data_IF_891606951721
#
_entry.id   IF_891606951721
#
_cell.length_a   1.000
_cell.length_b   1.000
_cell.length_c   1.000
_cell.angle_alpha   90.00
_cell.angle_beta   90.00
_cell.angle_gamma   90.00
#
_symmetry.space_group_name_H-M   'P 1'
#
loop_
_entity.id
_entity.type
_entity.pdbx_description
1 polymer ?
#
# COMPACT_ATOMS: atom_id res chain seq x y z
N UNK A 1 27.60 8.25 -8.40
CA UNK A 1 26.05 6.94 -8.88
C UNK A 1 24.99 7.83 -8.25
N UNK A 2 23.85 7.48 -9.70
CA UNK A 2 22.56 7.73 -9.57
C UNK A 2 22.24 7.42 -8.15
N UNK A 3 21.43 8.90 -7.37
CA UNK A 3 20.73 8.13 -6.39
C UNK A 3 19.96 7.02 -6.21
N UNK A 4 19.59 6.10 -5.27
CA UNK A 4 19.12 4.79 -5.64
C UNK A 4 17.26 5.27 -5.49
N UNK A 5 16.68 4.49 -6.31
CA UNK A 5 15.27 4.70 -6.58
C UNK A 5 14.50 4.29 -5.32
N UNK A 6 13.28 4.93 -5.39
CA UNK A 6 12.95 4.76 -3.36
C UNK A 6 11.54 4.87 -3.87
N UNK A 7 10.75 4.14 -3.05
CA UNK A 7 9.22 3.66 -3.35
C UNK A 7 8.65 4.82 -2.07
N UNK A 8 7.53 5.49 -2.31
CA UNK A 8 7.04 6.21 -1.02
C UNK A 8 5.78 6.26 -1.47
N UNK A 9 4.67 6.46 -0.05
CA UNK A 9 3.66 6.73 -0.41
C UNK A 9 3.19 8.45 0.08
N UNK A 10 2.74 9.00 -0.67
CA UNK A 10 2.61 10.67 -0.62
C UNK A 10 0.85 10.62 -0.28
N UNK A 11 0.60 11.70 0.41
CA UNK A 11 -0.48 12.30 0.55
C UNK A 11 -1.11 13.41 -1.07
N UNK A 12 -2.05 13.62 -1.31
CA UNK A 12 -2.47 13.91 -2.58
C UNK A 12 -2.31 15.61 -2.25
N UNK A 13 -2.49 16.21 -3.23
CA UNK A 13 -3.14 17.55 -3.36
C UNK A 13 -4.14 17.74 -3.65
N UNK A 14 -4.22 16.98 -5.13
CA UNK A 14 -5.57 17.10 -5.58
C UNK A 14 -5.26 16.14 -6.58
N UNK A 15 -6.55 15.50 -6.49
CA UNK A 15 -7.05 14.29 -7.55
C UNK A 15 -8.60 14.42 -8.00
N UNK A 16 -9.15 13.37 -9.25
CA UNK A 16 -10.87 13.34 -9.37
C UNK A 16 -10.74 11.61 -9.27
N UNK A 17 -12.21 11.64 -8.86
CA UNK A 17 -12.70 10.07 -8.58
C UNK A 17 -13.80 10.00 -10.08
N UNK A 18 -13.96 8.96 -9.98
CA UNK A 18 -14.61 8.45 -11.46
C UNK A 18 -16.52 8.69 -10.75
N UNK A 19 -16.88 9.72 -11.25
CA UNK A 19 -17.85 10.17 -10.83
C UNK A 19 -17.87 10.58 -9.10
N UNK A 20 -19.14 9.41 -8.25
CA UNK A 20 -19.12 9.82 -7.07
C UNK A 20 -18.47 8.75 -6.17
N UNK A 21 -17.70 8.09 -6.87
CA UNK A 21 -16.95 6.99 -6.33
C UNK A 21 -16.04 7.14 -5.76
N UNK A 22 -15.56 6.22 -5.27
CA UNK A 22 -13.71 6.63 -4.66
C UNK A 22 -12.98 6.10 -5.60
N UNK A 23 -13.03 5.41 -6.83
CA UNK A 23 -12.29 5.29 -7.90
C UNK A 23 -11.59 6.50 -8.22
N UNK A 24 -9.83 6.13 -7.68
CA UNK A 24 -9.30 8.02 -8.15
C UNK A 24 -9.04 7.55 -9.64
N UNK A 25 -9.14 8.41 -10.57
CA UNK A 25 -8.15 9.08 -11.88
C UNK A 25 -7.11 9.19 -11.40
N UNK A 26 -6.22 8.27 -11.95
CA UNK A 26 -4.53 8.61 -11.30
C UNK A 26 -3.95 9.20 -12.35
N UNK A 27 -4.35 9.78 -13.12
CA UNK A 27 -3.62 10.57 -14.58
C UNK A 27 -4.28 12.15 -13.25
N UNK A 28 -4.72 12.20 -12.91
CA UNK A 28 -5.04 13.68 -12.37
C UNK A 28 -4.60 13.71 -10.95
N UNK A 29 -3.92 13.03 -10.51
CA UNK A 29 -3.33 13.12 -9.54
C UNK A 29 -1.96 14.09 -9.60
N UNK A 30 -2.08 15.42 -8.35
CA UNK A 30 -1.30 15.85 -7.98
C UNK A 30 -0.29 15.53 -6.36
N UNK A 31 0.75 14.84 -6.79
CA UNK A 31 1.25 14.51 -5.22
C UNK A 31 1.91 15.56 -4.22
N UNK A 32 1.48 16.08 -3.14
CA UNK A 32 1.82 16.70 -2.25
C UNK A 32 3.32 16.16 -2.07
N UNK A 33 3.33 17.98 -1.13
CA UNK A 33 5.04 17.09 -0.59
C UNK A 33 4.98 16.81 0.47
N UNK A 34 3.57 16.18 1.18
CA UNK A 34 3.77 15.21 2.49
C UNK A 34 3.58 14.10 1.93
N UNK A 35 5.18 13.05 2.47
CA UNK A 35 5.49 12.02 2.42
C UNK A 35 4.67 11.04 3.68
N UNK A 36 3.68 10.72 3.20
CA UNK A 36 3.12 9.82 4.25
C UNK A 36 4.14 8.28 5.30
N UNK A 37 4.47 7.73 4.57
CA UNK A 37 5.28 6.40 4.38
C UNK A 37 7.02 6.26 3.64
N UNK A 38 7.82 7.17 4.16
CA UNK A 38 8.65 7.22 3.14
C UNK A 38 9.60 5.66 3.15
N UNK A 39 10.27 6.10 1.75
CA UNK A 39 11.21 4.65 1.57
C UNK A 39 11.70 3.77 2.82
N UNK A 40 12.76 4.73 3.40
CA UNK A 40 13.74 4.25 3.68
C UNK A 40 12.47 3.69 5.82
N UNK A 41 11.54 3.96 6.06
CA UNK A 41 10.76 3.27 6.78
C UNK A 41 9.86 1.98 5.99
N UNK A 42 9.65 1.73 5.22
CA UNK A 42 9.75 0.35 4.61
C UNK A 42 11.07 -0.99 5.01
N UNK A 43 10.40 -1.65 5.43
CA UNK A 43 11.62 -2.52 5.62
C UNK A 43 11.44 -3.41 4.88
N UNK A 44 10.10 -3.98 4.18
CA UNK A 44 10.14 -4.67 3.46
C UNK A 44 8.66 -5.06 2.76
N UNK A 45 8.80 -5.99 1.43
CA UNK A 45 7.01 -6.17 1.41
C UNK A 45 7.02 -7.44 1.01
N UNK A 46 6.02 -7.66 0.97
CA UNK A 46 5.80 -9.58 0.52
C UNK A 46 4.90 -9.56 -0.31
N UNK A 47 5.18 -10.13 -1.91
CA UNK A 47 4.81 -9.87 -2.98
C UNK A 47 3.34 -10.63 -3.34
N UNK A 48 3.62 -11.74 -2.36
CA UNK A 48 2.16 -13.05 -2.65
C UNK A 48 1.31 -12.54 -1.44
N UNK A 49 1.23 -11.32 -0.33
CA UNK A 49 0.23 -11.36 1.06
C UNK A 49 0.27 -9.92 0.87
N UNK A 50 0.82 -9.03 -0.39
CA UNK A 50 0.57 -7.80 -0.77
C UNK A 50 0.89 -6.57 0.25
N UNK A 51 1.83 -7.07 1.02
CA UNK A 51 1.83 -6.76 2.72
C UNK A 51 3.91 -5.89 2.95
N UNK A 52 3.10 -4.61 3.41
CA UNK A 52 4.42 -4.01 3.74
C UNK A 52 4.49 -4.08 5.13
N UNK A 53 5.78 -4.64 5.51
CA UNK A 53 6.60 -3.92 6.79
C UNK A 53 6.66 -2.51 7.00
N UNK A 54 6.52 -2.11 8.09
CA UNK A 54 7.22 -0.70 8.60
C UNK A 54 7.36 -0.63 9.36
N UNK A 55 8.28 0.54 9.68
CA UNK A 55 8.75 0.78 10.97
C UNK A 55 7.53 1.00 12.00
N UNK A 56 7.95 0.68 13.20
CA UNK A 56 7.28 1.40 14.42
C UNK A 56 6.68 2.62 14.45
N UNK A 57 7.71 3.73 14.36
CA UNK A 57 7.50 5.19 13.90
C UNK A 57 6.40 5.86 13.10
N UNK A 58 6.37 4.82 12.12
CA UNK A 58 4.76 4.55 10.89
C UNK A 58 3.45 4.34 11.37
N UNK A 59 3.70 2.97 12.16
CA UNK A 59 2.74 2.58 13.03
C UNK A 59 2.15 3.36 13.94
N UNK A 60 2.98 4.17 14.84
CA UNK A 60 2.46 5.18 15.62
C UNK A 60 1.48 6.23 14.94
N UNK A 61 2.40 7.03 13.37
CA UNK A 61 1.46 8.03 12.95
C UNK A 61 0.50 7.27 12.79
N UNK A 62 0.03 6.34 11.88
CA UNK A 62 -0.91 6.06 10.78
C UNK A 62 -2.02 5.51 12.10
N UNK A 63 -1.68 5.26 12.99
CA UNK A 63 -2.63 5.11 14.59
C UNK A 63 -3.59 6.43 14.64
N UNK A 64 -2.61 7.08 14.40
CA UNK A 64 -2.95 8.54 14.67
C UNK A 64 -3.50 9.33 16.06
N UNK A 65 -4.41 9.69 16.10
CA UNK A 65 -5.30 10.21 17.62
C UNK A 65 -6.94 10.15 17.10
N UNK A 66 -7.42 10.72 17.90
CA UNK A 66 -8.79 10.95 17.63
C UNK A 66 -9.40 11.77 17.11
N UNK A 67 -8.51 12.88 16.79
CA UNK A 67 -8.82 14.43 16.39
C UNK A 67 -7.72 13.89 15.10
N UNK A 68 -6.97 13.16 14.72
CA UNK A 68 -6.26 12.93 13.36
C UNK A 68 -6.10 11.21 12.74
N UNK A 69 -7.52 10.71 12.58
CA UNK A 69 -7.24 9.33 11.49
C UNK A 69 -6.84 9.82 10.63
N UNK A 70 -6.65 8.84 9.75
CA UNK A 70 -5.91 8.45 8.75
C UNK A 70 -7.28 7.72 7.71
N UNK A 71 -8.11 7.40 8.18
CA UNK A 71 -9.48 7.28 7.74
C UNK A 71 -10.02 7.80 6.87
N UNK A 72 -9.95 6.98 5.45
CA UNK A 72 -10.99 8.22 4.41
C UNK A 72 -9.55 8.97 3.80
N UNK A 73 -8.17 8.79 3.90
CA UNK A 73 -7.02 9.75 3.68
C UNK A 73 -6.94 9.23 2.39
N UNK A 74 -6.76 9.48 1.12
CA UNK A 74 -5.98 9.05 -0.27
C UNK A 74 -4.51 9.22 0.17
N UNK A 75 -4.20 8.38 -0.69
CA UNK A 75 -2.50 8.09 -0.80
C UNK A 75 -2.44 7.99 -2.21
N UNK A 76 -1.02 7.90 -3.00
CA UNK A 76 -0.37 7.73 -4.35
C UNK A 76 0.82 6.54 -3.47
N UNK A 77 0.94 5.58 -3.71
CA UNK A 77 2.02 4.30 -4.21
C UNK A 77 3.10 5.28 -5.19
N UNK A 78 3.98 5.38 -5.03
CA UNK A 78 5.03 6.18 -6.43
C UNK A 78 6.92 5.81 -6.38
N UNK A 79 6.91 5.98 -7.01
CA UNK A 79 8.75 5.31 -7.39
C UNK A 79 9.13 6.45 -8.15
N UNK A 80 10.23 6.73 -7.41
CA UNK A 80 10.55 8.77 -7.58
C UNK A 80 9.62 9.44 -8.07
N UNK A 81 8.54 9.47 -7.06
CA UNK A 81 7.61 10.66 -7.50
C UNK A 81 6.65 10.55 -8.71
N UNK A 82 6.86 9.58 -9.52
CA UNK A 82 5.94 8.82 -10.55
C UNK A 82 4.51 8.09 -9.49
N UNK A 83 3.79 8.48 -10.59
CA UNK A 83 2.32 7.39 -9.26
C UNK A 83 1.90 6.25 -10.09
N UNK A 84 2.19 5.05 -9.49
CA UNK A 84 2.49 3.74 -9.23
C UNK A 84 0.71 3.37 -9.82
N UNK A 85 0.06 3.86 -8.54
CA UNK A 85 -1.86 3.10 -7.97
C UNK A 85 -1.59 4.10 -6.52
N UNK A 86 -2.87 4.58 -6.56
CA UNK A 86 -3.65 5.49 -5.47
C UNK A 86 -4.68 4.44 -5.09
N UNK A 87 -4.90 4.84 -3.42
CA UNK A 87 -5.79 4.23 -2.55
C UNK A 87 -5.88 5.12 -1.69
N UNK A 88 -6.79 4.56 -0.83
CA UNK A 88 -7.05 5.04 0.72
C UNK A 88 -6.55 4.22 1.54
N UNK A 89 -6.67 4.46 3.08
CA UNK A 89 -6.62 4.03 4.17
C UNK A 89 -7.34 4.18 4.83
N UNK A 90 -7.93 3.28 5.04
CA UNK A 90 -9.75 2.57 5.12
C UNK A 90 -9.59 1.66 6.77
N UNK A 91 -10.34 2.23 7.66
CA UNK A 91 -10.11 1.85 9.20
C UNK A 91 -11.15 0.73 9.03
N UNK A 92 -10.77 -0.71 9.59
CA UNK A 92 -11.73 -1.85 9.71
C UNK A 92 -12.82 -1.85 10.54
N UNK A 93 -12.79 -0.84 11.73
CA UNK A 93 -14.43 -0.59 12.37
C UNK A 93 -15.40 0.13 10.91
N UNK A 94 -14.71 0.85 9.80
CA UNK A 94 -15.93 1.94 9.40
C UNK A 94 -16.54 0.61 8.71
N UNK A 95 -18.28 1.25 8.85
CA UNK A 95 -19.38 0.57 8.57
C UNK A 95 -19.31 1.25 6.71
N UNK A 96 -19.17 1.70 5.58
CA UNK A 96 -18.73 2.17 4.44
C UNK A 96 -18.14 1.60 3.92
N UNK A 97 -18.38 1.14 2.60
CA UNK A 97 -17.56 0.26 1.41
C UNK A 97 -17.16 1.29 0.39
N UNK A 98 -15.59 0.91 0.40
CA UNK A 98 -14.62 1.42 -0.56
C UNK A 98 -14.22 0.90 -1.44
N UNK A 99 -14.70 0.95 -3.19
CA UNK A 99 -14.71 0.58 -4.69
C UNK A 99 -13.24 0.86 -5.22
N UNK A 100 -12.36 0.88 -4.12
CA UNK A 100 -11.25 1.26 -4.80
C UNK A 100 -9.57 0.47 -3.41
N UNK A 101 -8.18 0.98 -3.74
CA UNK A 101 -7.55 0.26 -3.47
C UNK A 101 -7.72 0.72 -1.72
N UNK A 102 -7.40 -0.15 -0.70
CA UNK A 102 -7.68 0.39 0.52
C UNK A 102 -6.26 -0.58 1.36
N UNK A 103 -5.90 0.39 2.39
CA UNK A 103 -5.06 -0.09 3.39
C UNK A 103 -5.76 0.53 4.90
N UNK A 104 -5.84 -0.88 5.87
CA UNK A 104 -6.02 -0.62 6.93
C UNK A 104 -5.09 -0.09 7.85
N UNK A 105 -5.16 1.30 8.17
CA UNK A 105 -4.17 1.92 9.16
C UNK A 105 -3.94 1.21 10.67
N UNK A 106 -5.19 0.92 11.23
CA UNK A 106 -4.70 0.21 12.73
C UNK A 106 -3.95 -1.14 12.72
N UNK A 107 -3.79 -1.38 12.05
CA UNK A 107 -2.50 -2.86 11.46
C UNK A 107 -3.37 -3.97 12.89
N UNK A 108 -4.78 -4.13 12.72
CA UNK A 108 -5.10 -5.15 13.77
C UNK A 108 -4.50 -6.10 14.33
N UNK A 109 -3.44 -6.79 13.32
CA UNK A 109 -3.17 -7.72 13.59
C UNK A 109 -1.84 -8.04 14.72
N UNK A 110 -1.68 -6.79 15.13
CA UNK A 110 -0.23 -6.52 16.18
C UNK A 110 1.06 -6.60 15.48
N UNK A 111 0.85 -6.94 14.40
CA UNK A 111 2.43 -7.05 13.32
C UNK A 111 2.26 -5.63 12.54
N UNK A 112 3.81 -5.11 12.60
CA UNK A 112 3.72 -3.56 11.56
C UNK A 112 3.24 -3.80 10.02
N UNK A 113 2.84 -4.67 9.81
CA UNK A 113 2.44 -4.85 8.10
C UNK A 113 1.21 -4.03 7.58
N UNK A 114 1.25 -3.73 6.57
CA UNK A 114 -0.19 -2.72 6.30
C UNK A 114 -0.15 -3.42 4.77
N UNK A 115 -1.28 -4.50 4.83
CA UNK A 115 -1.84 -5.37 3.77
C UNK A 115 -2.92 -4.62 2.61
N UNK A 116 -2.02 -4.46 1.38
CA UNK A 116 -2.70 -3.58 0.53
C UNK A 116 -3.98 -4.41 -0.15
N UNK A 117 -5.33 -3.99 0.14
CA UNK A 117 -6.88 -4.27 -0.50
C UNK A 117 -7.37 -3.73 -1.58
N UNK A 118 -7.90 -4.55 -2.94
CA UNK A 118 -8.54 -3.75 -3.62
C UNK A 118 -9.79 -3.49 -3.22
N UNK A 119 -10.06 -3.49 -2.34
CA UNK A 119 -11.61 -2.90 -1.89
C UNK A 119 -11.68 -2.42 -0.13
N UNK A 120 -13.08 -2.20 0.30
CA UNK A 120 -13.22 -3.00 1.73
C UNK A 120 -14.72 -2.63 1.33
N UNK A 121 -15.54 -3.38 2.46
CA UNK A 121 -14.86 -4.95 3.28
C UNK A 121 -14.26 -6.37 2.49
N UNK A 122 -14.34 -6.15 0.83
CA UNK A 122 -13.75 -7.27 0.28
C UNK A 122 -13.41 -6.93 -1.15
N UNK A 123 -12.44 -7.55 -1.69
CA UNK A 123 -11.88 -7.24 -3.03
C UNK A 123 -12.88 -6.87 -4.33
N UNK A 124 -12.87 -5.91 -4.65
CA UNK A 124 -13.59 -5.59 -5.72
C UNK A 124 -13.05 -6.08 -7.35
N UNK A 125 -13.22 -7.10 -8.10
CA UNK A 125 -13.02 -7.61 -9.25
C UNK A 125 -12.73 -6.60 -10.55
N UNK A 126 -13.45 -5.18 -10.31
CA UNK A 126 -13.32 -4.28 -11.33
C UNK A 126 -12.01 -2.93 -11.20
N UNK A 127 -11.17 -3.52 -10.19
CA UNK A 127 -9.99 -2.65 -9.72
C UNK A 127 -8.57 -2.54 -10.20
N UNK A 128 -8.46 -2.12 -10.80
CA UNK A 128 -6.84 -2.19 -11.72
C UNK A 128 -5.72 -2.94 -10.58
N UNK A 129 -5.53 -4.25 -10.52
CA UNK A 129 -4.24 -4.70 -9.41
C UNK A 129 -2.66 -4.21 -10.04
N UNK A 130 -2.69 -3.29 -9.31
CA UNK A 130 -0.83 -3.01 -10.05
C UNK A 130 -0.03 -2.94 -8.64
N UNK A 131 -0.28 -3.64 -7.53
CA UNK A 131 0.69 -4.03 -5.84
C UNK A 131 1.88 -4.63 -6.29
N UNK A 132 1.44 -5.47 -7.75
CA UNK A 132 3.17 -5.78 -7.74
C UNK A 132 3.50 -5.22 -9.28
N UNK A 133 3.32 -4.06 -9.63
CA UNK A 133 3.81 -3.38 -10.37
C UNK A 133 5.52 -3.78 -10.72
N UNK A 134 5.93 -3.85 -11.88
CA UNK A 134 7.93 -4.16 -11.76
C UNK A 134 8.62 -3.06 -11.68
N UNK A 135 7.77 -1.59 -11.16
CA UNK A 135 8.75 -0.27 -11.32
C UNK A 135 8.49 -0.72 -9.81
N UNK A 136 7.90 -0.95 -9.13
CA UNK A 136 7.85 -1.13 -7.53
C UNK A 136 9.03 -2.36 -6.82
N UNK A 137 8.57 -3.81 -7.77
CA UNK A 137 9.39 -5.16 -7.40
C UNK A 137 10.70 -4.69 -7.74
N UNK A 138 11.01 -4.07 -8.69
CA UNK A 138 12.63 -3.95 -9.04
C UNK A 138 13.30 -2.87 -8.04
N UNK A 139 12.65 -1.87 -7.28
CA UNK A 139 13.22 -1.14 -6.60
C UNK A 139 13.76 -2.10 -5.26
N UNK A 140 12.00 -2.56 -4.82
CA UNK A 140 12.31 -3.32 -3.87
C UNK A 140 13.38 -4.57 -3.40
N UNK A 141 13.38 -5.22 -4.41
CA UNK A 141 14.22 -6.39 -5.12
C UNK A 141 15.98 -5.89 -5.10
N UNK A 142 16.08 -4.60 -5.49
CA UNK A 142 17.71 -4.06 -5.50
C UNK A 142 18.12 -4.14 -3.83
N UNK A 143 17.32 -3.15 -3.46
CA UNK A 143 17.65 -2.98 -1.70
C UNK A 143 17.71 -3.91 -0.57
N UNK A 144 17.04 -5.26 -1.53
CA UNK A 144 16.88 -6.01 -0.27
C UNK A 144 15.91 -6.21 0.16
N UNK A 145 14.43 -5.24 -0.09
CA UNK A 145 13.38 -5.43 0.57
C UNK A 145 12.59 -6.65 0.28
N UNK A 146 12.42 -6.92 -1.18
CA UNK A 146 11.03 -7.68 -1.84
C UNK A 146 11.31 -9.17 -0.62
N UNK A 147 10.16 -9.73 -0.03
CA UNK A 147 10.14 -11.03 -0.08
C UNK A 147 9.68 -12.23 -0.89
N UNK A 148 10.48 -12.46 -0.88
CA UNK A 148 10.48 -13.72 -2.04
C UNK A 148 10.07 -14.89 -1.73
N UNK A 149 8.88 -15.59 -1.39
CA UNK A 149 8.34 -16.88 -1.38
C UNK A 149 8.86 -17.63 -2.23
N UNK A 150 9.70 -18.57 -2.43
CA UNK A 150 10.50 -19.80 -2.59
C UNK A 150 9.33 -20.48 -2.94
N UNK A 151 8.45 -20.81 -4.37
CA UNK A 151 7.44 -21.85 -4.62
C UNK A 151 7.98 -23.30 -3.95
N UNK A 152 8.00 -23.80 -2.86
CA UNK A 152 7.73 -25.04 -2.59
C UNK A 152 7.24 -26.27 -3.65
N UNK A 153 7.18 -27.14 -4.31
CA UNK A 153 6.49 -27.94 -4.92
C UNK A 153 5.66 -28.84 -3.66
N UNK A 154 4.57 -29.17 -3.77
CA UNK A 154 3.55 -29.85 -2.89
C UNK A 154 5.12 -31.14 -2.92
N UNK A 155 5.28 -31.45 -2.11
CA UNK A 155 6.24 -32.71 -1.64
C UNK A 155 4.55 -34.58 -1.40
N UNK A 156 3.84 -34.63 -2.20
CA UNK A 156 2.97 -35.19 -1.80
C UNK A 156 3.55 -36.66 -1.61
N UNK A 157 3.88 -37.22 -0.33
CA UNK A 157 4.92 -38.38 -0.42
C UNK A 157 5.61 -38.44 1.11
N UNK A 158 6.21 -37.81 1.52
CA UNK A 158 7.16 -38.13 2.42
C UNK A 158 7.11 -38.64 3.30
N UNK A 159 5.96 -39.21 3.48
CA UNK A 159 5.29 -39.71 4.86
C UNK A 159 4.21 -41.12 4.75
N UNK A 160 4.61 -41.74 3.71
CA UNK A 160 3.89 -43.00 3.35
C UNK A 160 4.52 -44.11 3.51
#
# INVERSE_FOLDING_TARGET
>A
PAPGQSVDFYALESYETDGSSYRIVDSTVSLSNSVIIPYAAIISYDSVEFAFTVSESIVERLKGSKEHSFHGTPFAVAVDREVIYTGYFWASYSSGICNWVTIDPLMISGDPTLEVKLGYPWDFDDVPDKRNDDRILSVLRKDGKLVEKEFEPYKANEKF
#
